data_IF_986788462273
#
_entry.id   IF_986788462273
#
_cell.length_a   1.000
_cell.length_b   1.000
_cell.length_c   1.000
_cell.angle_alpha   90.00
_cell.angle_beta   90.00
_cell.angle_gamma   90.00
#
_symmetry.space_group_name_H-M   'P 1'
#
loop_
_entity.id
_entity.type
_entity.pdbx_description
1 polymer ?
#
# COMPACT_ATOMS: atom_id res chain seq x y z
N UNK A 1 -65.48 -23.19 20.12
CA UNK A 1 -64.68 -23.60 19.35
C UNK A 1 -64.00 -23.02 18.87
N UNK A 2 -62.31 -23.38 18.79
CA UNK A 2 -61.11 -22.87 18.64
C UNK A 2 -60.62 -21.70 18.98
N UNK A 3 -59.86 -21.76 19.97
CA UNK A 3 -58.41 -20.48 20.06
C UNK A 3 -57.31 -21.03 19.32
N UNK A 4 -56.33 -20.20 19.41
CA UNK A 4 -55.16 -19.66 19.78
C UNK A 4 -54.87 -18.32 19.40
N UNK A 5 -53.59 -17.49 20.00
CA UNK A 5 -52.62 -17.60 21.08
C UNK A 5 -52.58 -16.34 21.50
N UNK A 6 -52.29 -16.01 22.97
CA UNK A 6 -50.73 -15.86 23.29
C UNK A 6 -49.44 -15.71 22.42
N UNK A 7 -49.02 -14.32 22.80
CA UNK A 7 -47.92 -14.29 23.75
C UNK A 7 -48.03 -12.69 23.69
N UNK A 8 -48.30 -11.87 24.37
CA UNK A 8 -47.19 -10.70 25.01
C UNK A 8 -46.06 -11.39 26.22
N UNK A 9 -44.93 -11.36 26.29
CA UNK A 9 -43.95 -11.27 26.97
C UNK A 9 -42.69 -10.72 26.17
N UNK A 10 -42.44 -9.21 27.00
CA UNK A 10 -41.15 -8.49 27.10
C UNK A 10 -39.76 -9.88 27.02
N UNK A 11 -38.73 -9.12 26.16
CA UNK A 11 -37.74 -9.30 26.72
C UNK A 11 -36.87 -8.01 26.44
N UNK A 12 -36.44 -7.87 27.96
CA UNK A 12 -34.99 -7.22 28.12
C UNK A 12 -33.82 -7.93 27.94
N UNK A 13 -33.05 -7.44 26.50
CA UNK A 13 -31.83 -7.61 26.42
C UNK A 13 -30.93 -6.59 26.70
N UNK A 14 -30.04 -6.31 28.07
CA UNK A 14 -29.14 -5.80 28.70
C UNK A 14 -27.77 -5.74 27.37
N UNK A 15 -27.34 -4.82 26.98
CA UNK A 15 -26.25 -4.78 26.22
C UNK A 15 -25.06 -4.28 27.31
N UNK A 16 -24.52 -5.86 27.62
CA UNK A 16 -23.55 -5.46 28.36
C UNK A 16 -22.48 -4.81 27.52
N UNK A 17 -22.18 -3.44 27.72
CA UNK A 17 -20.66 -3.21 27.36
C UNK A 17 -19.57 -3.49 28.25
N UNK A 18 -18.95 -4.47 27.14
CA UNK A 18 -17.61 -4.94 27.64
C UNK A 18 -16.63 -4.44 27.50
N UNK A 19 -16.40 -3.36 28.20
CA UNK A 19 -14.92 -2.46 28.55
C UNK A 19 -13.80 -3.41 28.90
N UNK A 20 -13.09 -3.70 27.76
CA UNK A 20 -11.87 -3.87 27.38
C UNK A 20 -11.16 -2.65 28.10
N UNK A 21 -10.35 -3.20 29.18
CA UNK A 21 -9.59 -2.48 30.22
C UNK A 21 -8.45 -2.78 29.50
N UNK A 22 -8.12 -1.10 28.06
CA UNK A 22 -6.55 -0.76 27.89
C UNK A 22 -5.70 -0.36 29.24
N UNK A 23 -5.02 -1.32 29.98
CA UNK A 23 -4.26 -0.62 30.36
C UNK A 23 -3.24 0.50 30.19
N UNK A 24 -3.38 1.71 30.59
CA UNK A 24 -2.75 2.98 30.55
C UNK A 24 -1.39 2.30 30.01
N UNK A 25 -0.81 2.44 28.84
CA UNK A 25 0.65 2.67 28.64
C UNK A 25 0.56 3.94 27.76
N UNK A 26 1.17 4.79 28.50
CA UNK A 26 2.05 6.42 28.17
C UNK A 26 2.48 6.66 27.13
N UNK A 27 1.65 6.96 25.87
CA UNK A 27 1.67 7.59 25.01
C UNK A 27 3.64 7.63 24.75
N UNK A 28 4.41 7.27 24.47
CA UNK A 28 5.94 7.36 24.22
C UNK A 28 5.54 7.16 22.63
N UNK A 29 5.15 7.92 22.27
CA UNK A 29 5.78 8.40 20.83
C UNK A 29 7.32 7.48 20.21
N UNK A 30 6.83 6.74 20.09
CA UNK A 30 7.84 6.03 18.93
C UNK A 30 7.47 6.25 17.69
N UNK A 31 8.48 6.56 17.02
CA UNK A 31 8.51 7.61 15.50
C UNK A 31 8.15 5.68 14.89
N UNK A 32 7.55 5.68 14.18
CA UNK A 32 7.03 4.71 13.67
C UNK A 32 8.53 4.24 12.66
N UNK A 33 9.02 3.06 12.31
CA UNK A 33 10.42 2.98 11.14
C UNK A 33 9.05 3.00 9.89
N UNK A 34 9.66 4.23 9.42
CA UNK A 34 8.28 4.13 7.91
C UNK A 34 9.23 3.90 6.93
N UNK A 35 10.11 2.77 7.06
CA UNK A 35 11.02 2.85 5.89
C UNK A 35 10.73 1.20 5.49
N UNK A 36 9.62 0.06 6.03
CA UNK A 36 9.87 -1.30 5.47
C UNK A 36 8.38 -1.71 4.89
N UNK A 37 7.43 -1.01 5.16
CA UNK A 37 5.94 -0.98 4.65
C UNK A 37 5.73 0.23 3.55
N UNK A 38 6.38 1.09 2.91
CA UNK A 38 6.71 1.53 1.59
C UNK A 38 6.73 0.64 0.23
N UNK A 39 7.79 0.04 0.58
CA UNK A 39 8.26 -1.00 -0.75
C UNK A 39 7.33 -2.36 -0.65
N UNK A 40 7.04 -3.21 0.11
CA UNK A 40 5.96 -4.16 0.05
C UNK A 40 4.30 -3.41 -0.54
N UNK A 41 4.25 -1.79 -0.22
CA UNK A 41 2.93 -1.61 -0.93
C UNK A 41 3.06 -1.10 -2.12
N UNK A 42 4.42 -0.43 -3.10
CA UNK A 42 4.55 -0.08 -4.11
C UNK A 42 4.71 -1.23 -4.84
N UNK A 43 5.30 -2.77 -4.48
CA UNK A 43 5.38 -3.75 -4.99
C UNK A 43 4.17 -4.27 -5.31
N UNK A 44 2.74 -4.48 -4.30
CA UNK A 44 1.69 -4.60 -4.51
C UNK A 44 0.82 -3.99 -5.25
N UNK A 45 0.82 -2.72 -5.44
CA UNK A 45 0.18 -1.89 -6.04
C UNK A 45 0.81 -2.12 -7.65
N UNK A 46 1.92 -2.03 -7.93
CA UNK A 46 2.36 -2.80 -8.99
C UNK A 46 2.06 -3.67 -9.63
N UNK A 47 2.06 -4.88 -8.84
CA UNK A 47 1.55 -6.22 -9.40
C UNK A 47 0.04 -6.21 -9.43
N UNK A 48 -0.91 -5.04 -8.70
CA UNK A 48 -1.98 -4.74 -9.09
C UNK A 48 -2.62 -3.99 -10.28
N UNK A 49 -1.42 -3.69 -11.05
CA UNK A 49 -1.58 -2.89 -12.50
C UNK A 49 -1.49 -4.44 -13.29
N UNK A 50 -1.48 -5.06 -13.29
CA UNK A 50 -1.68 -6.80 -13.80
C UNK A 50 -2.95 -6.77 -14.36
N UNK A 51 -3.94 -6.51 -13.70
CA UNK A 51 -5.05 -6.80 -14.10
C UNK A 51 -6.13 -5.58 -14.03
N UNK A 52 -5.36 -4.67 -13.35
CA UNK A 52 -6.55 -3.14 -13.65
C UNK A 52 -5.81 -2.37 -14.95
N UNK A 53 -4.42 -2.45 -14.92
CA UNK A 53 -4.20 -1.64 -16.38
C UNK A 53 -2.64 -2.43 -17.10
N UNK A 54 -3.18 -3.28 -17.64
CA UNK A 54 -2.11 -4.03 -18.25
C UNK A 54 -1.09 -3.26 -19.03
N UNK A 55 -1.44 -2.33 -20.07
CA UNK A 55 -0.40 -1.30 -20.21
C UNK A 55 0.32 -1.08 -19.44
N UNK A 56 -0.14 -0.06 -18.08
CA UNK A 56 0.44 0.53 -17.30
C UNK A 56 1.48 -0.30 -16.50
N UNK A 57 0.84 -1.83 -16.39
CA UNK A 57 1.85 -2.57 -15.76
C UNK A 57 3.37 -2.71 -16.46
N UNK A 58 3.04 -2.72 -18.26
CA UNK A 58 4.25 -3.06 -19.28
C UNK A 58 5.07 -2.06 -18.92
N UNK A 59 4.42 -0.45 -18.77
CA UNK A 59 5.89 0.63 -18.57
C UNK A 59 5.75 0.46 -17.63
N UNK A 60 5.62 0.23 -16.45
CA UNK A 60 6.18 0.47 -14.95
C UNK A 60 7.46 -1.06 -15.03
N UNK A 61 6.92 -2.02 -15.38
CA UNK A 61 7.99 -2.81 -15.31
C UNK A 61 9.53 -2.67 -16.26
N UNK A 62 8.91 -1.95 -17.06
CA UNK A 62 10.55 -1.65 -18.46
C UNK A 62 10.97 -0.28 -17.65
N UNK A 63 10.36 0.64 -16.37
CA UNK A 63 11.49 1.31 -15.72
C UNK A 63 11.67 0.73 -14.34
N UNK A 64 10.96 -0.55 -13.92
CA UNK A 64 11.58 -0.88 -12.96
C UNK A 64 13.30 -1.71 -13.41
N UNK A 65 12.91 -2.32 -14.67
CA UNK A 65 14.16 -2.76 -15.15
C UNK A 65 15.35 -2.18 -15.68
N UNK A 66 15.06 -0.77 -16.18
CA UNK A 66 16.06 0.04 -16.55
C UNK A 66 16.86 0.55 -15.06
N UNK A 67 15.99 0.22 -13.99
CA UNK A 67 16.73 1.27 -12.65
C UNK A 67 17.37 -0.25 -12.34
N UNK A 68 16.93 -1.01 -12.05
CA UNK A 68 17.77 -2.25 -11.88
C UNK A 68 19.06 -2.49 -12.30
N UNK A 69 18.94 -1.99 -13.58
CA UNK A 69 20.16 -2.14 -14.50
C UNK A 69 21.01 -0.82 -14.29
N UNK A 70 20.89 0.20 -13.52
CA UNK A 70 21.56 1.40 -13.28
C UNK A 70 21.91 1.09 -11.62
N UNK A 71 21.28 0.07 -10.76
CA UNK A 71 21.76 -0.57 -10.21
C UNK A 71 22.92 -1.23 -10.08
N UNK A 72 23.05 -2.24 -11.18
CA UNK A 72 24.00 -3.19 -11.30
C UNK A 72 25.12 -2.49 -11.83
N UNK A 73 25.15 -1.42 -12.76
CA UNK A 73 26.41 -0.45 -12.94
C UNK A 73 26.96 0.04 -12.04
N UNK A 74 26.31 0.88 -11.33
CA UNK A 74 26.59 1.55 -10.08
C UNK A 74 27.21 0.62 -9.39
N UNK A 75 26.63 -0.60 -8.48
CA UNK A 75 27.48 -2.05 -7.88
C UNK A 75 28.30 -2.48 -8.46
N UNK A 76 29.01 -2.54 -9.57
CA UNK A 76 29.74 -2.64 -10.57
C UNK A 76 30.96 -2.21 -10.03
N UNK A 77 30.80 -0.77 -10.14
CA UNK A 77 31.72 0.02 -10.33
C UNK A 77 32.02 1.17 -9.40
N UNK A 78 30.98 1.18 -7.99
CA UNK A 78 31.06 1.38 -6.61
C UNK A 78 32.95 1.87 -6.36
N UNK A 79 33.56 0.63 -6.73
CA UNK A 79 35.25 0.61 -5.96
C UNK A 79 35.84 1.59 -6.73
N UNK A 80 35.44 2.05 -8.11
CA UNK A 80 35.88 3.63 -8.86
C UNK A 80 35.46 4.86 -8.75
N UNK A 81 34.45 4.87 -8.14
CA UNK A 81 33.96 5.93 -7.82
C UNK A 81 34.21 6.89 -6.23
N UNK A 82 34.53 7.86 -6.38
CA UNK A 82 34.86 8.58 -4.72
C UNK A 82 33.16 8.56 -3.89
N UNK A 83 34.02 8.82 -3.10
CA UNK A 83 33.03 8.86 -1.92
C UNK A 83 31.69 9.63 -2.12
N UNK A 84 31.83 10.79 -2.40
CA UNK A 84 30.87 12.28 -2.60
C UNK A 84 29.80 11.66 -3.75
N UNK A 85 30.22 11.53 -4.76
CA UNK A 85 29.78 10.35 -5.92
C UNK A 85 29.04 9.28 -5.74
N UNK A 86 29.03 8.67 -4.41
CA UNK A 86 28.89 7.20 -4.57
C UNK A 86 27.12 7.99 -3.52
N UNK A 87 27.67 8.80 -2.70
CA UNK A 87 26.31 9.37 -1.92
C UNK A 87 25.32 9.82 -2.65
N UNK A 88 25.91 10.72 -4.02
CA UNK A 88 24.93 11.28 -4.75
C UNK A 88 24.34 10.22 -5.69
N UNK A 89 25.07 9.26 -6.17
CA UNK A 89 24.42 8.49 -6.85
C UNK A 89 23.26 7.70 -6.36
N UNK A 90 23.79 7.32 -4.88
CA UNK A 90 22.59 6.58 -4.20
C UNK A 90 21.90 7.28 -3.85
N UNK A 91 21.87 8.35 -3.54
CA UNK A 91 20.49 9.63 -3.46
C UNK A 91 19.60 9.17 -4.88
N UNK A 92 20.33 9.45 -5.83
CA UNK A 92 19.35 9.54 -6.80
C UNK A 92 18.48 7.98 -7.41
N UNK A 93 19.88 7.20 -7.55
CA UNK A 93 19.09 5.84 -7.54
C UNK A 93 17.74 5.87 -6.93
N UNK A 94 17.67 5.90 -5.54
CA UNK A 94 16.45 6.10 -4.00
C UNK A 94 15.88 6.88 -4.47
N UNK A 95 15.56 8.29 -5.45
CA UNK A 95 14.98 9.13 -5.48
C UNK A 95 13.74 8.20 -6.94
N UNK A 96 14.68 8.36 -7.39
CA UNK A 96 13.93 7.49 -8.71
C UNK A 96 13.43 6.18 -8.32
N UNK A 97 13.77 5.28 -7.63
CA UNK A 97 12.46 3.90 -6.98
C UNK A 97 11.39 4.87 -6.51
N UNK A 98 11.41 6.16 -5.79
CA UNK A 98 10.53 6.38 -4.98
C UNK A 98 9.61 7.17 -6.20
N UNK A 99 10.20 8.26 -7.26
CA UNK A 99 9.29 8.33 -8.10
C UNK A 99 8.86 7.16 -9.11
N UNK A 100 9.02 6.25 -9.04
CA UNK A 100 8.64 4.95 -9.77
C UNK A 100 7.13 4.78 -9.05
N UNK A 101 7.71 4.66 -8.16
CA UNK A 101 6.26 3.72 -6.72
C UNK A 101 5.25 4.61 -6.68
N UNK A 102 5.93 6.37 -6.43
CA UNK A 102 4.95 7.39 -6.66
C UNK A 102 3.78 7.40 -7.65
N UNK A 103 4.57 7.12 -9.03
CA UNK A 103 3.39 6.97 -10.40
C UNK A 103 2.55 5.57 -10.47
N UNK A 104 3.37 4.54 -9.85
CA UNK A 104 2.54 3.66 -9.78
C UNK A 104 1.60 3.44 -8.87
N UNK A 105 1.77 4.11 -7.83
CA UNK A 105 0.38 4.16 -6.83
C UNK A 105 -0.89 4.84 -7.56
N UNK A 106 -0.07 6.27 -8.33
CA UNK A 106 -0.90 7.02 -9.28
C UNK A 106 -2.03 6.27 -9.96
N UNK A 107 -1.44 5.85 -10.97
CA UNK A 107 -1.56 4.53 -12.12
C UNK A 107 -2.99 3.84 -11.75
N UNK A 108 -2.55 2.97 -10.45
CA UNK A 108 -3.49 1.93 -9.88
C UNK A 108 -4.70 2.57 -8.94
N UNK A 109 -4.48 4.01 -8.14
CA UNK A 109 -5.58 4.87 -8.25
C UNK A 109 -6.70 4.85 -9.12
N UNK A 110 -5.92 5.15 -10.39
CA UNK A 110 -6.89 5.83 -10.95
C UNK A 110 -7.46 4.91 -11.75
N UNK A 111 -6.58 3.48 -11.98
CA UNK A 111 -7.78 2.27 -12.72
C UNK A 111 -8.85 2.18 -11.64
N UNK A 112 -8.50 1.87 -9.96
CA UNK A 112 -9.42 1.84 -9.33
C UNK A 112 -10.99 2.73 -9.65
N UNK A 113 -10.55 4.07 -9.39
CA UNK A 113 -11.40 4.95 -9.66
C UNK A 113 -12.69 4.80 -10.71
N UNK A 114 -11.33 4.48 -12.36
CA UNK A 114 -12.54 4.03 -13.09
C UNK A 114 -13.61 3.27 -13.75
N UNK A 115 -12.49 1.84 -13.01
CA UNK A 115 -13.85 0.65 -12.39
C UNK A 115 -14.63 0.92 -11.37
N UNK A 116 -14.56 2.00 -10.66
CA UNK A 116 -15.94 1.96 -9.47
C UNK A 116 -16.95 2.61 -10.21
N UNK A 117 -16.19 3.86 -11.42
CA UNK A 117 -17.70 4.80 -11.96
C UNK A 117 -18.22 3.20 -12.77
N UNK A 118 -17.40 2.43 -13.60
CA UNK A 118 -18.16 1.59 -14.55
C UNK A 118 -19.14 0.68 -13.99
N UNK A 119 -18.64 0.26 -12.72
CA UNK A 119 -19.54 -0.35 -11.95
C UNK A 119 -20.63 0.48 -10.93
N UNK A 120 -20.55 1.83 -11.31
CA UNK A 120 -21.70 2.97 -10.67
C UNK A 120 -22.97 2.59 -11.65
N UNK A 121 -22.56 2.31 -13.17
CA UNK A 121 -23.23 3.03 -13.99
C UNK A 121 -24.10 1.47 -14.44
N UNK A 122 -24.04 0.34 -14.04
CA UNK A 122 -24.52 -1.08 -13.98
C UNK A 122 -26.16 -0.57 -13.15
#
# INVERSE_FOLDING_TARGET
MNKPGLTSLALLALIALSACSTKNNVATTKETPTNKTSNNTCVNEFKALQRLSPHDFEIYQQQFNQLTKSYDVYKANKGLINKDAQEILNIELDSKLKLICARVKGATFKSMDERSQEVNKI
#
